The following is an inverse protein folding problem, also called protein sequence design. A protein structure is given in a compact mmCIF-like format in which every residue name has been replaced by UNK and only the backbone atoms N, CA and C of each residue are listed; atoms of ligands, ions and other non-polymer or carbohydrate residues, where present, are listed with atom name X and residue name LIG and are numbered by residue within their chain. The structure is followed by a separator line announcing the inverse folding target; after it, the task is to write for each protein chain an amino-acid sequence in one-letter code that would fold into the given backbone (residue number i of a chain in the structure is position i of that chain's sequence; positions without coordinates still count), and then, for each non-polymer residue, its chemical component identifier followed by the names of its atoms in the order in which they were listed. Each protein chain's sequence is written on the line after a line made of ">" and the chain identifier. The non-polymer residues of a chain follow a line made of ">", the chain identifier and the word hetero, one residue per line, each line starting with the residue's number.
data_IF_463767455432
#
_entry.id   IF_463767455432
#
_cell.length_a   1.000
_cell.length_b   1.000
_cell.length_c   1.000
_cell.angle_alpha   90.00
_cell.angle_beta   90.00
_cell.angle_gamma   90.00
#
_symmetry.space_group_name_H-M   'P 1'
#
loop_
_entity.id
_entity.type
_entity.pdbx_description
1 polymer ?
#
# COMPACT_ATOMS: atom_id res chain seq x y z
N UNK A 1 -21.77 9.55 12.48
CA UNK A 1 -21.30 9.95 13.76
C UNK A 1 -20.27 9.33 13.79
N UNK A 2 -18.89 10.11 14.08
CA UNK A 2 -17.75 9.09 14.80
C UNK A 2 -18.15 8.89 16.21
N UNK A 3 -17.61 7.43 16.53
CA UNK A 3 -18.15 7.14 17.58
C UNK A 3 -17.25 7.84 18.58
N UNK A 4 -17.08 7.91 20.13
CA UNK A 4 -16.34 8.77 21.09
C UNK A 4 -15.83 7.42 22.02
N UNK A 5 -14.66 7.26 22.72
CA UNK A 5 -14.44 5.93 23.14
C UNK A 5 -13.89 7.08 24.62
N UNK A 6 -14.49 6.63 25.98
CA UNK A 6 -14.48 7.21 26.55
C UNK A 6 -13.36 7.01 27.84
N UNK A 7 -12.51 7.61 28.21
CA UNK A 7 -11.38 7.25 28.96
C UNK A 7 -11.12 6.63 29.74
N UNK A 8 -12.48 5.64 30.04
CA UNK A 8 -12.45 4.50 31.15
C UNK A 8 -12.20 3.22 30.85
N UNK A 9 -12.84 3.64 29.17
CA UNK A 9 -12.79 2.05 28.56
C UNK A 9 -11.31 1.87 27.60
N UNK A 10 -10.28 2.95 27.79
CA UNK A 10 -8.93 2.81 27.26
C UNK A 10 -8.74 1.61 27.79
N UNK A 11 -8.36 1.19 29.07
CA UNK A 11 -7.35 0.32 29.72
C UNK A 11 -7.94 -1.49 29.30
N UNK A 12 -9.22 -1.63 29.18
CA UNK A 12 -9.87 -2.84 28.48
C UNK A 12 -9.69 -2.67 27.19
N UNK A 13 -9.74 -1.39 26.02
CA UNK A 13 -9.00 -1.86 25.04
C UNK A 13 -7.32 -2.32 24.73
N UNK A 14 -6.75 -1.70 25.43
CA UNK A 14 -5.29 -2.18 25.80
C UNK A 14 -4.79 -3.56 25.92
N UNK A 15 -5.54 -3.90 27.06
CA UNK A 15 -5.93 -5.21 27.22
C UNK A 15 -6.33 -6.12 26.62
N UNK A 16 -7.58 -5.89 26.24
CA UNK A 16 -7.93 -6.52 24.79
C UNK A 16 -6.84 -7.13 23.54
N UNK A 17 -6.54 -6.02 23.15
CA UNK A 17 -5.15 -5.61 21.98
C UNK A 17 -3.81 -6.24 22.44
N UNK A 18 -3.33 -6.36 23.46
CA UNK A 18 -2.31 -7.26 24.32
C UNK A 18 -2.88 -9.01 24.65
N UNK A 19 -3.87 -9.28 24.76
CA UNK A 19 -4.49 -10.41 24.69
C UNK A 19 -4.63 -11.06 23.59
N UNK A 20 -5.15 -10.50 22.74
CA UNK A 20 -5.86 -10.83 21.40
C UNK A 20 -5.14 -10.24 20.40
N UNK A 21 -4.08 -10.33 19.78
CA UNK A 21 -3.68 -9.54 18.79
C UNK A 21 -3.93 -10.09 17.52
N UNK A 22 -4.57 -11.26 17.47
CA UNK A 22 -5.52 -11.84 16.20
C UNK A 22 -6.54 -10.96 15.53
N UNK A 23 -7.37 -10.56 17.45
CA UNK A 23 -8.63 -10.49 16.67
C UNK A 23 -8.72 -8.88 16.07
N UNK A 24 -7.45 -8.04 16.45
CA UNK A 24 -6.94 -6.80 15.58
C UNK A 24 -7.27 -7.04 14.04
N UNK A 25 -6.87 -8.05 13.62
CA UNK A 25 -7.15 -8.36 11.79
C UNK A 25 -8.75 -8.56 11.57
N UNK A 26 -9.44 -8.94 12.57
CA UNK A 26 -10.54 -8.87 11.99
C UNK A 26 -11.14 -7.53 12.11
N UNK A 27 -11.04 -6.38 12.82
CA UNK A 27 -11.04 -4.82 12.52
C UNK A 27 -11.05 -4.43 11.27
N UNK A 28 -12.21 -4.40 10.77
CA UNK A 28 -12.27 -3.29 9.13
C UNK A 28 -11.40 -2.17 9.53
N UNK A 29 -11.19 -1.57 10.29
CA UNK A 29 -10.07 -0.44 9.89
C UNK A 29 -9.15 -0.53 10.27
N UNK A 30 -8.72 -1.73 11.03
CA UNK A 30 -6.89 -1.75 10.98
C UNK A 30 -6.41 -2.55 9.42
N UNK A 31 -7.46 -3.78 9.09
CA UNK A 31 -7.17 -4.35 7.91
C UNK A 31 -7.77 -2.96 6.97
N UNK A 32 -8.09 -2.29 6.55
CA UNK A 32 -8.37 -1.03 5.45
C UNK A 32 -6.95 -0.42 5.70
N UNK A 33 -6.73 0.15 6.72
CA UNK A 33 -5.42 0.97 7.08
C UNK A 33 -4.28 0.17 6.62
N UNK A 34 -3.87 -1.04 7.14
CA UNK A 34 -2.91 -1.56 6.74
C UNK A 34 -2.74 -2.05 5.16
N UNK A 35 -3.81 -2.46 4.99
CA UNK A 35 -3.63 -2.43 3.09
C UNK A 35 -3.41 -1.36 2.37
N UNK A 36 -4.22 0.12 2.84
CA UNK A 36 -3.98 1.12 2.17
C UNK A 36 -2.26 1.06 2.73
N UNK A 37 -1.21 0.70 3.52
CA UNK A 37 -0.11 1.04 3.85
C UNK A 37 0.74 0.16 3.22
N UNK A 38 0.08 -1.30 3.45
CA UNK A 38 1.25 -1.78 2.16
C UNK A 38 1.24 -1.33 0.53
N UNK A 39 -0.02 -1.02 -0.14
CA UNK A 39 -0.25 0.13 -1.20
C UNK A 39 0.35 0.81 -1.11
N UNK A 40 0.66 2.05 -0.49
CA UNK A 40 1.62 2.58 -0.59
C UNK A 40 3.35 2.14 -0.73
N UNK A 41 3.56 1.46 0.00
CA UNK A 41 4.63 0.70 0.00
C UNK A 41 4.96 0.20 -1.29
N UNK A 42 4.49 -0.57 -1.41
CA UNK A 42 4.59 -1.35 -3.10
C UNK A 42 4.80 0.08 -3.95
N UNK A 43 3.87 1.12 -4.34
CA UNK A 43 3.78 2.18 -5.02
C UNK A 43 5.18 2.84 -5.01
N UNK A 44 5.79 2.97 -3.66
CA UNK A 44 6.75 3.93 -3.46
C UNK A 44 8.04 3.15 -4.04
N UNK A 45 8.23 1.78 -3.40
CA UNK A 45 9.14 0.37 -4.11
C UNK A 45 9.03 0.71 -5.76
N UNK A 46 8.17 0.72 -6.32
CA UNK A 46 7.98 0.56 -7.68
C UNK A 46 8.62 1.77 -8.37
N UNK A 47 8.31 2.92 -7.90
CA UNK A 47 8.54 4.43 -8.24
C UNK A 47 10.13 4.16 -8.22
N UNK A 48 10.65 4.01 -6.92
CA UNK A 48 12.23 3.82 -6.88
C UNK A 48 12.84 3.38 -7.54
N UNK A 49 12.34 1.73 -8.11
CA UNK A 49 12.48 0.89 -9.42
C UNK A 49 12.87 1.43 -10.78
N UNK A 50 11.76 2.08 -11.23
CA UNK A 50 11.35 2.88 -12.32
C UNK A 50 12.55 4.26 -12.37
N UNK A 51 12.56 4.53 -11.62
CA UNK A 51 13.35 5.81 -11.07
C UNK A 51 15.26 5.42 -11.59
N UNK A 52 15.32 4.35 -11.11
CA UNK A 52 16.57 4.20 -10.84
C UNK A 52 16.64 3.08 -12.08
N UNK A 53 16.13 2.79 -13.19
CA UNK A 53 16.47 1.45 -14.01
C UNK A 53 15.58 2.48 -15.28
N UNK A 54 14.72 3.41 -15.52
CA UNK A 54 14.68 4.60 -16.82
C UNK A 54 14.55 5.46 -16.69
N UNK A 55 15.06 6.23 -15.72
CA UNK A 55 15.22 7.73 -15.77
C UNK A 55 15.77 8.31 -16.92
N UNK A 56 15.02 9.66 -17.09
CA UNK A 56 13.73 9.98 -16.49
C UNK A 56 12.58 10.04 -16.60
N UNK A 57 11.39 9.05 -15.63
CA UNK A 57 9.97 8.98 -15.87
C UNK A 57 9.10 10.01 -16.71
N UNK A 58 8.37 9.77 -16.78
CA UNK A 58 7.29 10.54 -16.98
C UNK A 58 6.20 10.91 -15.68
N UNK A 59 6.03 11.96 -15.49
CA UNK A 59 4.94 12.49 -14.52
C UNK A 59 3.36 11.67 -14.44
N UNK A 60 3.16 11.38 -15.43
CA UNK A 60 1.80 10.93 -16.30
C UNK A 60 2.05 8.94 -15.47
N UNK A 61 3.25 8.47 -15.51
CA UNK A 61 3.74 7.65 -15.04
C UNK A 61 3.80 7.70 -13.59
N UNK A 62 4.30 8.47 -13.35
CA UNK A 62 3.71 8.68 -10.77
C UNK A 62 2.24 8.77 -10.74
N UNK A 63 1.54 9.61 -11.69
CA UNK A 63 0.44 9.78 -10.75
C UNK A 63 -0.23 8.16 -11.62
N UNK A 64 -0.26 7.64 -12.32
CA UNK A 64 -0.85 6.39 -12.77
C UNK A 64 -0.58 5.62 -11.72
N UNK A 65 0.72 5.40 -11.11
CA UNK A 65 0.94 4.63 -9.98
C UNK A 65 0.22 4.72 -9.10
N UNK A 66 0.87 5.79 -8.26
CA UNK A 66 0.15 6.48 -7.05
C UNK A 66 -1.50 6.40 -7.14
N UNK A 67 -2.10 6.40 -8.05
CA UNK A 67 -3.58 6.57 -8.07
C UNK A 67 -4.34 4.98 -8.76
N UNK A 68 -3.20 4.01 -8.79
CA UNK A 68 -3.57 2.77 -8.65
C UNK A 68 -3.72 1.92 -7.65
N UNK A 69 -5.24 1.52 -7.60
CA UNK A 69 -5.65 0.80 -6.04
C UNK A 69 -5.42 -0.41 -6.21
N UNK A 70 -5.02 -1.02 -6.93
CA UNK A 70 -4.91 -2.57 -7.32
C UNK A 70 -3.54 -3.24 -7.16
N UNK A 71 -3.50 -3.87 -5.68
CA UNK A 71 -2.38 -4.07 -5.18
C UNK A 71 -2.19 -5.33 -6.40
N UNK A 72 -2.18 -5.97 -6.56
CA UNK A 72 -1.51 -7.08 -7.79
C UNK A 72 -1.82 -6.85 -9.04
N UNK A 73 -2.05 -5.35 -9.24
CA UNK A 73 -1.36 -4.69 -10.73
C UNK A 73 -0.15 -4.07 -10.03
N UNK A 74 0.06 -3.71 -8.91
CA UNK A 74 1.15 -3.06 -8.74
C UNK A 74 2.31 -4.24 -8.55
N UNK A 75 1.86 -5.16 -7.94
CA UNK A 75 3.05 -6.42 -7.76
C UNK A 75 3.54 -6.91 -8.99
N UNK A 76 2.38 -6.95 -9.97
CA UNK A 76 3.24 -7.71 -11.21
C UNK A 76 4.08 -6.12 -12.10
N UNK A 77 3.67 -4.90 -11.91
CA UNK A 77 4.85 -4.14 -12.42
C UNK A 77 6.27 -4.30 -11.96
N UNK A 78 5.73 -4.55 -10.98
CA UNK A 78 7.34 -4.83 -9.44
C UNK A 78 8.06 -5.69 -10.48
N UNK A 79 7.18 -6.98 -10.16
CA UNK A 79 7.87 -8.04 -11.11
C UNK A 79 8.74 -7.84 -12.17
N UNK A 80 7.86 -7.36 -13.27
CA UNK A 80 7.60 -6.92 -14.64
C UNK A 80 8.77 -6.12 -15.00
N UNK A 81 9.13 -5.30 -14.45
CA UNK A 81 10.34 -4.41 -14.25
C UNK A 81 11.89 -4.85 -13.96
N UNK A 82 12.07 -6.31 -13.78
CA UNK A 82 13.28 -6.92 -13.55
C UNK A 82 13.77 -7.41 -15.11
N UNK A 83 12.74 -7.90 -15.98
CA UNK A 83 12.73 -8.33 -17.40
C UNK A 83 12.57 -6.93 -18.30
N UNK A 84 12.09 -5.81 -18.12
CA UNK A 84 11.15 -5.19 -18.81
C UNK A 84 12.44 -4.23 -19.34
N UNK A 85 12.72 -3.92 -20.70
CA UNK A 85 13.73 -2.70 -21.26
C UNK A 85 13.08 -1.83 -21.96
N UNK A 86 11.70 -1.21 -21.67
CA UNK A 86 11.26 -0.18 -21.05
C UNK A 86 10.04 -0.22 -20.86
N UNK A 87 9.15 1.28 -20.77
CA UNK A 87 7.99 1.13 -20.07
C UNK A 87 7.16 0.59 -20.54
N UNK A 88 6.85 0.73 -21.98
CA UNK A 88 5.84 0.63 -22.87
C UNK A 88 6.10 -1.14 -22.83
N UNK A 89 7.12 -2.20 -22.38
CA UNK A 89 6.90 -3.63 -22.29
C UNK A 89 6.58 -3.99 -21.03
N UNK A 90 5.83 -3.00 -19.82
CA UNK A 90 5.22 -3.34 -18.73
C UNK A 90 3.74 -2.61 -18.73
N UNK A 91 3.40 -2.31 -20.42
CA UNK A 91 2.23 -1.23 -20.29
C UNK A 91 1.72 -0.28 -19.86
N UNK A 92 3.12 0.56 -19.60
CA UNK A 92 2.78 1.65 -18.39
C UNK A 92 2.65 3.26 -19.50
N UNK A 93 3.14 2.93 -20.98
CA UNK A 93 3.09 4.08 -21.78
C UNK A 93 2.08 3.74 -22.44
#
# INVERSE_FOLDING_TARGET
>A
MKPTIHESTRPYIDQFFRTMPEEMWKMPTFREALEDKQRYGVQTTLLNQLCRKFAPIPESIVQKIESTKNLEQLNNWTIQIITAESLADMGLL
#
